data_IF_407454075930
#
_entry.id   IF_407454075930
#
_cell.length_a   1.000
_cell.length_b   1.000
_cell.length_c   1.000
_cell.angle_alpha   90.00
_cell.angle_beta   90.00
_cell.angle_gamma   90.00
#
_symmetry.space_group_name_H-M   'P 1'
#
loop_
_entity.id
_entity.type
_entity.pdbx_description
1 polymer ?
#
# COMPACT_ATOMS: atom_id res chain seq x y z
N UNK A 1 -3.26 28.01 -7.93
CA UNK A 1 -3.84 26.89 -7.67
C UNK A 1 -2.53 25.91 -7.34
N UNK A 2 -2.91 24.96 -5.80
CA UNK A 2 -2.06 24.13 -5.67
C UNK A 2 -1.83 22.81 -6.23
N UNK A 3 -1.03 22.48 -6.79
CA UNK A 3 -1.20 21.22 -7.37
C UNK A 3 0.38 20.52 -7.01
N UNK A 4 -0.41 19.14 -5.90
CA UNK A 4 -0.05 17.84 -5.41
C UNK A 4 0.38 17.01 -6.03
N UNK A 5 2.02 16.23 -5.80
CA UNK A 5 2.11 15.12 -6.36
C UNK A 5 2.28 13.85 -5.58
N UNK A 6 1.84 12.80 -5.75
CA UNK A 6 1.40 11.86 -4.88
C UNK A 6 1.81 10.31 -5.67
N UNK A 7 2.20 9.38 -4.54
CA UNK A 7 2.40 8.19 -5.28
C UNK A 7 1.10 7.54 -4.65
N UNK A 8 0.39 6.94 -5.51
CA UNK A 8 -0.98 5.52 -4.51
C UNK A 8 -0.01 4.40 -4.41
N UNK A 9 0.10 3.62 -3.34
CA UNK A 9 0.50 2.39 -3.38
C UNK A 9 -0.61 1.51 -3.46
N UNK A 10 -0.66 -0.21 -4.10
CA UNK A 10 -1.65 -0.83 -3.56
C UNK A 10 -1.06 -2.13 -3.74
N UNK A 11 -1.37 -3.29 -2.73
CA UNK A 11 -1.16 -4.72 -3.40
C UNK A 11 -2.56 -5.45 -3.00
N UNK A 12 -3.11 -6.08 -4.21
CA UNK A 12 -4.19 -6.97 -4.11
C UNK A 12 -4.01 -7.91 -3.27
N UNK A 13 -5.94 -8.84 -3.17
CA UNK A 13 -5.41 -9.92 -2.52
C UNK A 13 -5.27 -10.92 -2.87
N UNK A 14 -4.67 -10.90 -4.55
CA UNK A 14 -3.89 -12.27 -5.01
C UNK A 14 -2.60 -12.14 -4.59
N UNK A 15 -1.77 -10.95 -3.69
CA UNK A 15 -0.64 -10.76 -3.28
C UNK A 15 0.35 -11.32 -4.33
N UNK A 16 -0.04 -10.50 -5.85
CA UNK A 16 1.41 -11.03 -6.85
C UNK A 16 1.73 -9.84 -7.51
N UNK A 17 1.99 -8.82 -6.67
CA UNK A 17 2.46 -7.78 -6.62
C UNK A 17 1.85 -6.21 -6.02
N UNK A 18 2.68 -4.93 -6.31
CA UNK A 18 2.51 -3.92 -6.19
C UNK A 18 2.35 -2.75 -7.16
N UNK A 19 0.77 -2.39 -7.13
CA UNK A 19 0.91 -1.61 -7.74
C UNK A 19 1.24 0.20 -7.65
N UNK A 20 2.10 1.50 -8.43
CA UNK A 20 2.11 2.19 -8.31
C UNK A 20 1.80 3.28 -9.17
N UNK A 21 1.13 4.35 -8.61
CA UNK A 21 0.49 5.28 -9.46
C UNK A 21 1.20 6.47 -9.04
N UNK A 22 2.27 7.16 -10.08
CA UNK A 22 2.17 8.56 -9.64
C UNK A 22 1.10 9.54 -10.44
N UNK A 23 0.63 10.47 -9.25
CA UNK A 23 -1.09 11.31 -10.07
C UNK A 23 -0.53 12.76 -9.48
N UNK A 24 -1.32 13.21 -10.22
CA UNK A 24 -1.11 14.61 -10.37
C UNK A 24 -2.71 15.52 -9.37
N UNK A 25 -2.88 15.87 -8.43
CA UNK A 25 -4.09 16.25 -7.89
C UNK A 25 -3.91 17.71 -7.80
N UNK A 26 -5.10 18.31 -8.41
CA UNK A 26 -5.52 19.61 -8.70
C UNK A 26 -6.77 20.31 -7.83
N UNK A 27 -6.46 21.13 -6.84
CA UNK A 27 -7.89 21.68 -6.30
C UNK A 27 -8.50 22.47 -7.20
N UNK A 28 -9.18 22.41 -7.89
CA UNK A 28 -10.52 23.96 -8.22
C UNK A 28 -11.33 24.03 -7.30
N UNK A 29 -12.04 25.48 -7.91
CA UNK A 29 -13.43 26.13 -6.94
C UNK A 29 -13.97 24.91 -6.71
N UNK A 30 -14.22 23.60 -6.97
CA UNK A 30 -15.42 23.05 -6.74
C UNK A 30 -15.57 21.55 -6.81
N UNK A 31 -14.12 21.17 -7.21
CA UNK A 31 -13.59 19.65 -7.74
C UNK A 31 -12.38 19.06 -7.29
N UNK A 32 -11.72 18.58 -7.08
CA UNK A 32 -11.07 17.87 -7.01
C UNK A 32 -10.41 17.44 -8.59
N UNK A 33 -9.32 17.53 -9.36
CA UNK A 33 -8.83 17.05 -10.48
C UNK A 33 -7.49 16.19 -10.20
N UNK A 34 -7.47 14.95 -10.84
CA UNK A 34 -6.72 14.01 -10.85
C UNK A 34 -6.69 13.35 -11.99
N UNK A 35 -4.88 13.74 -12.42
CA UNK A 35 -4.33 12.71 -13.56
C UNK A 35 -3.37 11.90 -13.28
N UNK A 36 -3.40 10.52 -13.48
CA UNK A 36 -1.82 9.47 -13.91
C UNK A 36 -0.69 10.24 -14.65
N UNK A 37 0.22 10.45 -13.83
CA UNK A 37 1.46 10.67 -14.93
C UNK A 37 2.15 9.78 -15.13
N UNK A 38 2.34 8.69 -13.97
CA UNK A 38 2.87 7.57 -14.29
C UNK A 38 2.31 6.16 -13.76
N UNK A 39 2.16 4.69 -14.19
CA UNK A 39 2.34 3.54 -13.07
C UNK A 39 2.90 2.96 -13.30
N UNK A 40 3.65 2.20 -12.43
CA UNK A 40 4.72 1.39 -12.60
C UNK A 40 4.06 -0.03 -11.48
N UNK A 41 4.24 -1.21 -11.76
CA UNK A 41 3.72 -2.62 -11.45
C UNK A 41 5.19 -3.31 -11.16
N UNK A 42 5.19 -4.13 -9.67
CA UNK A 42 6.20 -4.39 -9.48
C UNK A 42 5.87 -5.86 -8.77
N UNK A 43 6.09 -6.88 -9.55
CA UNK A 43 5.62 -8.44 -9.33
C UNK A 43 5.98 -8.87 -8.57
N UNK A 44 5.74 -9.23 -7.68
CA UNK A 44 6.22 -10.20 -6.14
C UNK A 44 6.91 -11.74 -7.07
N UNK A 45 8.10 -12.35 -6.42
CA UNK A 45 8.85 -13.62 -6.62
C UNK A 45 7.67 -14.30 -6.00
N UNK A 46 7.22 -15.62 -6.92
CA UNK A 46 6.37 -16.68 -5.98
C UNK A 46 6.69 -17.14 -5.11
N UNK A 47 7.41 -16.95 -4.45
CA UNK A 47 7.98 -17.38 -2.85
C UNK A 47 7.09 -16.47 -1.86
N UNK A 48 7.36 -15.13 -2.12
CA UNK A 48 7.02 -14.09 -1.37
C UNK A 48 5.38 -13.89 -1.54
N UNK A 49 4.88 -14.41 -2.24
CA UNK A 49 3.08 -14.89 -2.56
C UNK A 49 2.83 -15.72 -2.17
N UNK A 50 3.34 -16.68 -2.15
CA UNK A 50 2.81 -18.23 -1.25
C UNK A 50 2.87 -17.91 0.65
N UNK A 51 4.37 -16.73 0.64
CA UNK A 51 3.96 -17.03 2.00
C UNK A 51 2.97 -16.12 2.41
N UNK A 52 2.70 -14.41 2.11
CA UNK A 52 1.57 -13.63 2.17
C UNK A 52 0.27 -14.55 2.28
N UNK A 53 0.18 -15.18 1.05
CA UNK A 53 -1.20 -16.13 1.14
C UNK A 53 -1.19 -16.97 2.42
N UNK A 54 -0.08 -17.81 2.58
CA UNK A 54 0.19 -18.69 3.79
C UNK A 54 -0.03 -17.38 4.80
N UNK A 55 0.25 -16.58 5.29
CA UNK A 55 0.09 -16.00 6.17
C UNK A 55 -1.01 -15.50 6.47
N UNK A 56 -1.75 -15.23 5.62
CA UNK A 56 -2.80 -14.84 6.04
C UNK A 56 -4.41 -15.83 6.42
N UNK A 57 -4.11 -17.13 6.60
CA UNK A 57 -4.42 -18.40 7.16
C UNK A 57 -3.73 -19.13 8.23
N UNK A 58 -2.49 -19.03 7.88
CA UNK A 58 -2.15 -19.73 9.61
C UNK A 58 -0.44 -19.06 9.77
N UNK A 59 -0.33 -17.41 9.09
CA UNK A 59 0.61 -17.15 9.45
C UNK A 59 0.81 -16.79 11.29
N UNK A 60 2.17 -16.60 11.90
CA UNK A 60 2.36 -16.29 13.45
C UNK A 60 2.64 -15.05 13.28
N UNK A 61 2.57 -14.15 14.88
CA UNK A 61 3.10 -12.86 15.00
C UNK A 61 3.97 -12.55 14.45
N UNK A 62 5.25 -13.98 14.23
CA UNK A 62 6.84 -13.22 13.73
C UNK A 62 6.70 -13.21 12.26
N UNK A 63 5.57 -13.94 11.81
CA UNK A 63 5.35 -14.33 10.49
C UNK A 63 5.23 -12.79 9.49
N UNK A 64 4.09 -12.10 10.73
CA UNK A 64 3.22 -10.88 9.94
C UNK A 64 4.68 -9.57 10.44
N UNK A 65 4.98 -9.57 11.83
CA UNK A 65 6.26 -8.90 11.41
C UNK A 65 7.36 -8.55 11.00
N UNK A 66 8.22 -9.79 10.47
CA UNK A 66 8.58 -9.61 9.48
C UNK A 66 8.65 -9.33 8.07
N UNK A 67 7.04 -9.97 7.46
CA UNK A 67 6.48 -9.23 6.28
C UNK A 67 5.79 -8.06 6.17
N UNK A 68 5.88 -7.57 7.39
CA UNK A 68 5.33 -5.74 7.48
C UNK A 68 6.49 -5.04 7.44
N UNK A 69 7.38 -5.45 7.73
CA UNK A 69 9.26 -4.86 7.23
C UNK A 69 9.24 -5.42 5.92
N UNK A 70 9.62 -6.37 5.50
CA UNK A 70 9.75 -6.52 4.37
C UNK A 70 9.22 -5.81 3.10
N UNK A 71 7.27 -6.26 3.48
CA UNK A 71 6.79 -5.58 2.46
C UNK A 71 6.80 -3.59 2.50
N UNK A 72 7.37 -3.28 3.07
CA UNK A 72 7.80 -1.64 3.47
C UNK A 72 8.92 -1.52 2.25
N UNK A 73 9.48 -2.16 2.24
CA UNK A 73 10.64 -2.32 1.23
C UNK A 73 10.38 -2.50 0.00
N UNK A 74 9.38 -3.37 -0.25
CA UNK A 74 8.82 -3.86 -1.83
C UNK A 74 7.92 -2.61 -2.40
N UNK A 75 7.07 -1.83 -1.35
CA UNK A 75 6.24 -0.85 -1.50
C UNK A 75 7.23 0.24 -1.78
N UNK A 76 8.42 0.61 -1.16
CA UNK A 76 8.98 1.79 -1.36
C UNK A 76 10.06 2.19 -3.04
N UNK A 77 10.35 0.13 -3.18
CA UNK A 77 10.94 -0.05 -4.56
C UNK A 77 9.81 0.25 -5.55
N UNK A 78 8.19 0.47 -5.35
CA UNK A 78 7.64 0.00 -6.42
C UNK A 78 6.84 1.66 -6.48
N UNK A 79 7.11 2.71 -5.06
CA UNK A 79 7.34 4.15 -5.38
C UNK A 79 7.75 4.57 -6.54
N UNK A 80 9.86 4.40 -5.94
CA UNK A 80 10.85 4.75 -6.73
C UNK A 80 10.85 4.31 -8.09
N UNK A 81 10.04 3.21 -8.40
CA UNK A 81 9.65 2.98 -9.87
C UNK A 81 8.49 3.79 -10.75
N UNK A 82 7.44 4.17 -10.27
CA UNK A 82 6.80 4.92 -10.26
C UNK A 82 6.66 6.37 -10.35
N UNK A 83 8.08 6.84 -9.41
CA UNK A 83 8.47 8.25 -9.58
C UNK A 83 9.74 8.21 -11.06
N UNK A 84 10.52 7.56 -11.02
CA UNK A 84 11.43 7.11 -12.02
C UNK A 84 10.85 7.35 -13.48
N UNK A 85 9.59 6.51 -13.67
CA UNK A 85 8.74 6.16 -14.44
C UNK A 85 8.49 8.09 -15.04
N UNK A 86 8.10 8.51 -14.16
CA UNK A 86 7.58 9.84 -14.32
C UNK A 86 8.75 10.81 -14.33
N UNK A 87 9.81 10.51 -14.61
CA UNK A 87 11.21 11.25 -15.28
C UNK A 87 11.60 12.15 -13.69
N UNK A 88 10.95 11.80 -13.02
CA UNK A 88 10.86 12.64 -11.82
C UNK A 88 12.06 12.10 -10.40
N UNK A 89 12.55 13.23 -9.38
CA UNK A 89 13.38 12.89 -8.37
C UNK A 89 12.25 12.64 -6.96
N UNK A 90 12.38 12.19 -6.04
CA UNK A 90 11.80 12.10 -4.87
C UNK A 90 11.60 13.42 -3.79
N UNK A 91 12.12 14.15 -4.26
CA UNK A 91 11.52 15.78 -4.08
C UNK A 91 10.71 16.50 -4.43
N UNK A 92 10.37 16.30 -5.70
CA UNK A 92 8.98 16.56 -6.42
C UNK A 92 7.99 15.63 -6.05
N UNK A 93 8.29 15.03 -5.22
CA UNK A 93 6.26 14.25 -4.17
C UNK A 93 6.21 14.60 -3.12
N UNK A 94 5.17 14.81 -2.97
CA UNK A 94 4.25 15.87 -1.61
C UNK A 94 4.77 14.20 -0.94
N UNK A 95 3.49 13.49 -1.10
CA UNK A 95 3.75 12.29 -0.29
C UNK A 95 3.23 11.63 -0.44
N UNK A 96 3.18 9.69 -0.27
CA UNK A 96 2.85 8.78 -0.47
C UNK A 96 1.76 7.74 0.37
N UNK A 97 0.63 7.65 -0.38
CA UNK A 97 -0.70 7.42 -0.17
C UNK A 97 -0.28 5.50 -0.33
N UNK A 98 0.17 4.65 0.59
CA UNK A 98 0.02 3.25 0.50
C UNK A 98 -1.67 2.56 1.55
N UNK A 99 -1.95 1.57 0.92
CA UNK A 99 -2.98 1.01 0.92
C UNK A 99 -2.32 0.17 1.63
N UNK A 100 -1.52 -0.61 1.23
CA UNK A 100 -0.42 -2.12 1.97
C UNK A 100 -0.97 -3.31 1.40
N UNK A 101 -0.82 -4.56 2.14
CA UNK A 101 -1.36 -5.58 1.58
C UNK A 101 -2.49 -5.59 3.15
N UNK A 102 -3.49 -5.96 2.56
CA UNK A 102 -4.85 -6.90 3.34
C UNK A 102 -4.13 -8.66 3.48
N UNK A 103 -4.04 -8.15 4.82
CA UNK A 103 -3.53 -9.84 5.67
C UNK A 103 -5.05 -9.92 6.35
N UNK A 104 -6.02 -9.46 6.78
CA UNK A 104 -6.96 -10.29 7.03
C UNK A 104 -8.57 -8.90 7.17
N UNK A 105 -9.27 -9.28 7.29
CA UNK A 105 -10.74 -8.24 6.79
C UNK A 105 -11.52 -8.78 7.44
N UNK A 106 -12.93 -8.42 8.31
CA UNK A 106 -13.51 -8.77 9.12
C UNK A 106 -14.74 -7.85 9.55
N UNK A 107 -15.57 -7.85 8.19
CA UNK A 107 -16.66 -6.60 8.17
C UNK A 107 -17.73 -6.85 8.76
N UNK A 108 -18.40 -8.28 9.08
CA UNK A 108 -19.38 -8.43 9.91
C UNK A 108 -19.14 -8.51 11.38
N UNK A 109 -17.71 -7.88 11.76
CA UNK A 109 -17.05 -8.10 13.08
C UNK A 109 -17.25 -9.36 14.13
N UNK A 110 -16.86 -9.75 15.00
CA UNK A 110 -16.61 -10.45 15.81
C UNK A 110 -17.03 -9.88 17.37
N UNK A 111 -18.01 -10.47 17.80
CA UNK A 111 -19.29 -10.54 19.46
C UNK A 111 -18.29 -10.22 20.36
N UNK A 112 -17.81 -9.46 20.77
CA UNK A 112 -17.38 -9.60 22.21
C UNK A 112 -18.61 -9.31 23.30
N UNK A 113 -18.62 -9.88 24.47
CA UNK A 113 -19.44 -9.80 25.51
C UNK A 113 -19.39 -8.52 26.34
N UNK A 114 -18.28 -7.31 25.99
CA UNK A 114 -18.39 -6.18 26.78
C UNK A 114 -18.93 -5.22 26.02
N UNK A 115 -17.88 -5.22 24.59
CA UNK A 115 -18.21 -3.96 23.81
C UNK A 115 -19.70 -4.44 22.41
N UNK A 116 -19.79 -5.44 22.09
CA UNK A 116 -21.10 -5.91 21.18
C UNK A 116 -20.14 -5.86 19.44
N UNK A 117 -20.83 -5.90 18.68
CA UNK A 117 -19.81 -6.60 17.51
C UNK A 117 -18.62 -5.73 17.29
N UNK A 118 -17.50 -6.09 17.06
CA UNK A 118 -15.82 -5.13 16.77
C UNK A 118 -16.33 -5.45 15.00
N UNK A 119 -15.87 -4.92 14.51
CA UNK A 119 -15.43 -4.89 13.02
C UNK A 119 -13.83 -4.40 12.91
N UNK A 120 -13.26 -5.35 12.78
CA UNK A 120 -11.39 -4.76 12.25
C UNK A 120 -11.22 -5.17 10.80
N UNK A 121 -9.69 -4.80 10.30
CA UNK A 121 -9.42 -4.93 9.14
C UNK A 121 -7.67 -4.75 9.77
N UNK A 122 -7.00 -5.73 9.15
CA UNK A 122 -5.32 -5.40 9.01
C UNK A 122 -4.94 -5.27 7.61
N UNK A 123 -3.79 -4.14 6.87
CA UNK A 123 -3.48 -4.26 6.72
C UNK A 123 -1.71 -3.77 6.98
N UNK A 124 -0.12 -4.47 6.22
CA UNK A 124 0.97 -4.49 6.59
C UNK A 124 1.29 -3.92 5.47
N UNK A 125 2.67 -3.65 5.48
CA UNK A 125 3.55 -2.95 4.89
C UNK A 125 4.13 -1.34 5.44
N UNK A 126 5.50 -1.47 6.29
CA UNK A 126 5.32 -0.38 7.11
C UNK A 126 5.86 0.60 6.70
N UNK A 127 4.47 1.76 6.96
CA UNK A 127 4.27 2.86 6.40
C UNK A 127 6.28 3.76 6.84
N UNK A 128 6.55 3.08 8.30
CA UNK A 128 7.96 4.33 8.48
C UNK A 128 9.24 3.82 7.61
N UNK A 129 9.24 2.64 7.14
CA UNK A 129 10.39 1.73 6.41
C UNK A 129 9.97 2.21 4.70
N UNK A 130 8.90 2.75 4.26
CA UNK A 130 8.24 3.05 3.26
C UNK A 130 8.94 5.00 3.20
N UNK A 131 9.19 5.53 4.43
CA UNK A 131 9.50 6.69 4.04
C UNK A 131 10.78 7.03 4.69
N UNK A 132 11.47 6.18 4.89
CA UNK A 132 13.10 6.04 5.65
C UNK A 132 14.19 6.15 4.13
#
# INVERSE_FOLDING_TARGET
MSRMKVVGLMSGTSADGVDAALVSIVQKTTRLEVEMEAFYSLPYPRSLQQRLLSASVSGTVADLCHLNALLGEWFADAALGAIRAAQLTTEEVDLIGSHGQTVHHLPNGIKDTRVGAIRSTLQIGEPAVIAE
#
